data_IF_338469875980
#
_entry.id   IF_338469875980
#
_cell.length_a   1.000
_cell.length_b   1.000
_cell.length_c   1.000
_cell.angle_alpha   90.00
_cell.angle_beta   90.00
_cell.angle_gamma   90.00
#
_symmetry.space_group_name_H-M   'P 1'
#
loop_
_entity.id
_entity.type
_entity.pdbx_description
1 polymer ?
#
# COMPACT_ATOMS: atom_id res chain seq x y z
N UNK A 1 -67.81 8.10 -28.03
CA UNK A 1 -66.35 8.33 -26.74
C UNK A 1 -65.19 7.45 -27.06
N UNK A 2 -64.59 7.78 -27.91
CA UNK A 2 -63.22 7.71 -28.03
C UNK A 2 -62.06 8.01 -26.99
N UNK A 3 -61.63 6.52 -26.31
CA UNK A 3 -60.38 6.74 -25.12
C UNK A 3 -59.01 6.53 -25.74
N UNK A 4 -58.26 8.15 -25.42
CA UNK A 4 -57.21 7.92 -25.86
C UNK A 4 -56.70 7.53 -24.59
N UNK A 5 -55.85 6.14 -25.33
CA UNK A 5 -54.44 5.97 -23.99
C UNK A 5 -52.91 6.57 -24.75
N UNK A 6 -52.86 7.30 -23.55
CA UNK A 6 -52.03 8.06 -23.27
C UNK A 6 -50.39 6.50 -23.20
N UNK A 7 -49.37 6.71 -24.04
CA UNK A 7 -48.36 5.87 -23.69
C UNK A 7 -47.03 6.67 -23.18
N UNK A 8 -47.54 6.46 -21.44
CA UNK A 8 -46.15 7.23 -20.54
C UNK A 8 -44.65 6.65 -21.28
N UNK A 9 -43.65 7.07 -22.47
CA UNK A 9 -42.52 6.41 -21.97
C UNK A 9 -41.58 6.87 -20.95
N UNK A 10 -41.29 5.77 -20.24
CA UNK A 10 -40.22 6.21 -19.13
C UNK A 10 -38.92 6.05 -19.72
N UNK A 11 -38.43 7.00 -19.65
CA UNK A 11 -36.87 6.70 -20.02
C UNK A 11 -35.74 6.69 -19.17
N UNK A 12 -35.58 5.71 -19.29
CA UNK A 12 -34.77 4.67 -18.19
C UNK A 12 -32.77 5.57 -18.63
N UNK A 13 -32.66 6.71 -17.73
CA UNK A 13 -31.39 6.82 -17.77
C UNK A 13 -30.67 6.43 -17.43
N UNK A 14 -29.87 5.48 -17.89
CA UNK A 14 -28.53 4.46 -17.58
C UNK A 14 -27.28 6.03 -16.93
N UNK A 15 -27.43 6.31 -15.85
CA UNK A 15 -26.41 7.15 -15.29
C UNK A 15 -25.14 6.14 -15.30
N UNK A 16 -24.35 6.01 -16.42
CA UNK A 16 -22.81 4.94 -16.24
C UNK A 16 -22.34 6.60 -15.11
N UNK A 17 -21.64 5.85 -14.48
CA UNK A 17 -20.65 6.33 -13.35
C UNK A 17 -19.42 5.75 -14.29
N UNK A 18 -18.45 6.44 -14.66
CA UNK A 18 -17.30 6.43 -14.73
C UNK A 18 -16.93 6.36 -13.58
N UNK A 19 -16.38 5.13 -13.09
CA UNK A 19 -15.33 4.61 -12.18
C UNK A 19 -14.08 5.54 -12.73
N UNK A 20 -13.77 6.23 -11.54
CA UNK A 20 -12.68 6.90 -11.81
C UNK A 20 -11.45 6.13 -11.38
N UNK A 21 -10.59 6.02 -11.81
CA UNK A 21 -9.23 5.21 -12.07
C UNK A 21 -8.85 5.52 -10.66
N UNK A 22 -8.76 4.73 -9.69
CA UNK A 22 -8.10 5.02 -8.05
C UNK A 22 -6.37 4.87 -8.04
N UNK A 23 -5.46 5.44 -7.78
CA UNK A 23 -4.25 6.08 -8.10
C UNK A 23 -3.33 5.49 -6.60
N UNK A 24 -2.19 5.07 -6.75
CA UNK A 24 -1.44 4.73 -5.68
C UNK A 24 -0.16 5.48 -6.30
N UNK A 25 0.45 6.39 -4.39
CA UNK A 25 1.48 7.40 -4.55
C UNK A 25 2.43 6.51 -3.86
N UNK A 26 3.86 6.95 -4.52
CA UNK A 26 5.12 6.70 -3.76
C UNK A 26 5.43 7.97 -2.55
N UNK A 27 5.57 8.07 -1.43
CA UNK A 27 5.75 8.84 -0.40
C UNK A 27 7.73 9.46 -1.15
N UNK A 28 7.95 10.95 -1.35
CA UNK A 28 9.17 11.15 -1.18
C UNK A 28 9.67 11.93 0.02
N UNK A 29 10.45 11.49 0.40
CA UNK A 29 10.69 11.55 2.04
C UNK A 29 12.39 12.36 2.22
N UNK A 30 12.38 12.96 2.72
CA UNK A 30 14.01 13.83 3.02
C UNK A 30 14.49 12.87 3.82
N UNK A 31 16.05 12.82 3.54
CA UNK A 31 17.06 12.39 5.01
C UNK A 31 17.88 11.75 4.31
N UNK A 32 17.61 11.45 2.38
CA UNK A 32 19.41 11.01 2.35
C UNK A 32 19.30 9.37 1.31
N UNK A 33 18.12 9.13 1.95
CA UNK A 33 17.53 8.04 1.61
C UNK A 33 17.18 7.62 -0.02
N UNK A 34 17.33 6.49 -0.60
CA UNK A 34 16.56 6.83 -1.97
C UNK A 34 15.36 6.05 -2.09
N UNK A 35 14.46 7.15 -1.64
CA UNK A 35 12.97 7.05 -1.94
C UNK A 35 12.36 6.62 -3.34
N UNK A 36 13.22 6.87 -4.18
CA UNK A 36 12.83 6.40 -5.72
C UNK A 36 13.52 4.67 -6.38
N UNK A 37 14.11 3.94 -5.17
CA UNK A 37 14.75 2.88 -5.52
C UNK A 37 12.85 2.15 -5.90
N UNK A 38 13.59 0.89 -6.76
CA UNK A 38 12.52 0.01 -6.72
C UNK A 38 11.10 0.31 -7.91
N UNK A 39 12.02 0.85 -9.20
CA UNK A 39 11.33 1.68 -9.63
C UNK A 39 10.26 1.20 -10.89
N UNK A 40 9.96 -0.49 -10.47
CA UNK A 40 8.98 -0.97 -11.48
C UNK A 40 8.03 -1.33 -10.60
N UNK A 41 8.35 -1.54 -9.04
CA UNK A 41 7.85 -2.22 -8.14
C UNK A 41 6.60 -2.05 -8.11
N UNK A 42 5.76 -0.41 -8.01
CA UNK A 42 4.51 0.07 -7.80
C UNK A 42 3.56 -0.46 -9.74
N UNK A 43 4.13 -0.28 -10.41
CA UNK A 43 3.92 -0.48 -12.01
C UNK A 43 3.56 -1.83 -11.89
N UNK A 44 4.32 -2.72 -11.94
CA UNK A 44 4.64 -4.65 -11.73
C UNK A 44 3.14 -5.05 -10.97
N UNK A 45 2.97 -4.44 -9.45
CA UNK A 45 1.87 -4.91 -8.80
C UNK A 45 1.19 -4.27 -9.28
N UNK A 46 1.02 -3.05 -9.73
CA UNK A 46 -0.71 -2.46 -10.23
C UNK A 46 -0.66 -3.66 -11.46
N UNK A 47 -0.15 -3.86 -11.87
CA UNK A 47 -0.62 -4.86 -13.41
C UNK A 47 -0.86 -5.85 -13.14
N UNK A 48 -0.36 -6.81 -11.77
CA UNK A 48 -0.49 -8.19 -11.13
C UNK A 48 -2.51 -7.83 -10.78
N UNK A 49 -2.55 -6.62 -9.95
CA UNK A 49 -3.69 -6.41 -9.33
C UNK A 49 -4.82 -6.58 -10.58
N UNK A 50 -4.91 -5.63 -11.40
CA UNK A 50 -5.93 -4.94 -12.30
C UNK A 50 -5.94 -6.71 -13.43
N UNK A 51 -4.82 -7.82 -13.44
CA UNK A 51 -4.91 -8.76 -13.96
C UNK A 51 -5.56 -9.88 -12.75
N UNK A 52 -5.25 -9.92 -11.99
CA UNK A 52 -5.90 -11.17 -11.45
C UNK A 52 -6.35 -10.92 -10.26
N UNK A 53 -6.58 -9.93 -9.66
CA UNK A 53 -7.82 -9.22 -9.00
C UNK A 53 -8.78 -8.75 -9.25
N UNK A 54 -9.34 -8.22 -10.01
CA UNK A 54 -9.95 -7.05 -11.03
C UNK A 54 -10.18 -5.87 -10.48
N UNK A 55 -8.82 -4.99 -9.63
CA UNK A 55 -8.83 -3.91 -9.73
C UNK A 55 -9.03 -3.08 -10.92
N UNK A 56 -9.05 -1.34 -10.56
CA UNK A 56 -8.92 -0.84 -11.66
C UNK A 56 -7.83 0.48 -11.83
N UNK A 57 -6.67 0.15 -11.09
CA UNK A 57 -5.69 1.04 -10.46
C UNK A 57 -5.11 1.71 -11.79
N UNK A 58 -4.67 3.16 -11.71
CA UNK A 58 -3.72 3.87 -12.67
C UNK A 58 -2.41 2.99 -12.35
N UNK A 59 -2.13 2.45 -14.20
CA UNK A 59 -0.92 1.89 -13.95
C UNK A 59 0.05 2.30 -13.27
N UNK A 60 0.15 4.31 -13.46
CA UNK A 60 1.45 4.51 -13.16
C UNK A 60 1.31 5.41 -11.60
N UNK A 61 2.19 5.25 -10.56
CA UNK A 61 2.14 5.96 -9.13
C UNK A 61 2.57 7.25 -9.42
N UNK A 62 1.85 8.03 -8.21
CA UNK A 62 2.66 9.59 -8.42
C UNK A 62 3.03 9.58 -7.51
N UNK A 63 3.68 10.55 -7.64
CA UNK A 63 5.17 10.97 -6.16
C UNK A 63 4.40 12.01 -5.67
N UNK A 64 4.69 11.67 -4.04
CA UNK A 64 3.98 13.12 -3.19
C UNK A 64 4.87 12.89 -2.23
N UNK A 65 4.90 14.22 -1.60
CA UNK A 65 5.75 14.63 0.06
C UNK A 65 4.58 14.52 0.64
N UNK A 66 4.77 14.49 1.74
CA UNK A 66 4.16 14.86 3.15
C UNK A 66 3.11 15.95 2.96
N UNK A 67 3.80 17.12 2.77
CA UNK A 67 3.27 18.32 2.78
C UNK A 67 2.55 18.54 1.52
N UNK A 68 2.74 17.64 0.31
CA UNK A 68 1.60 17.72 -0.77
C UNK A 68 0.18 17.54 -0.68
N UNK A 69 -0.71 19.24 -1.47
CA UNK A 69 -2.02 18.70 -0.44
C UNK A 69 -2.70 17.50 -1.36
N UNK A 70 -2.08 16.74 -2.24
CA UNK A 70 -2.84 15.76 -3.15
C UNK A 70 -2.74 14.36 -2.03
N UNK A 71 -1.68 14.50 -1.04
CA UNK A 71 -1.56 13.59 0.04
C UNK A 71 -2.91 13.10 0.04
N UNK A 72 -3.84 13.67 0.71
CA UNK A 72 -5.20 13.57 1.05
C UNK A 72 -5.52 12.58 0.12
N UNK A 73 -5.73 12.80 -1.17
CA UNK A 73 -6.31 12.00 -2.81
C UNK A 73 -6.07 10.50 -2.82
N UNK A 74 -5.18 10.22 -1.87
CA UNK A 74 -4.73 8.53 -2.44
C UNK A 74 -5.11 7.95 -0.95
N UNK A 75 -5.78 6.56 -1.48
CA UNK A 75 -6.19 5.91 -0.62
C UNK A 75 -4.55 5.27 -0.29
N UNK A 76 -3.68 4.66 -0.60
CA UNK A 76 -2.53 4.14 -0.50
C UNK A 76 -1.60 4.32 -0.74
N UNK A 77 -0.55 5.27 -0.15
CA UNK A 77 0.81 5.80 -0.14
C UNK A 77 1.60 4.65 -0.09
N UNK A 78 2.63 4.09 -0.37
CA UNK A 78 4.15 3.21 -0.76
C UNK A 78 5.26 4.20 -0.21
N UNK A 79 6.50 3.79 0.54
CA UNK A 79 7.18 3.93 0.65
C UNK A 79 8.14 2.99 0.72
N UNK A 80 9.30 3.32 0.14
CA UNK A 80 10.49 2.17 0.45
C UNK A 80 11.85 3.25 0.00
N UNK A 81 12.66 2.28 0.22
CA UNK A 81 13.94 2.51 0.31
C UNK A 81 15.06 2.58 1.09
N UNK A 82 17.14 2.55 0.90
CA UNK A 82 17.83 1.89 2.28
C UNK A 82 17.84 3.49 2.80
N UNK A 83 18.31 3.38 3.84
CA UNK A 83 19.30 4.19 4.95
C UNK A 83 18.39 5.58 5.37
N UNK A 84 19.10 6.38 5.33
CA UNK A 84 18.41 7.21 5.96
C UNK A 84 17.20 7.99 5.93
N UNK A 85 15.63 8.14 6.87
CA UNK A 85 14.74 8.89 6.65
C UNK A 85 14.25 9.78 7.54
N UNK A 86 14.18 11.32 6.85
CA UNK A 86 13.53 12.55 7.85
C UNK A 86 12.29 12.54 7.48
N UNK A 87 11.34 13.19 8.31
CA UNK A 87 10.45 13.84 8.56
C UNK A 87 10.69 15.40 9.44
N UNK A 88 9.86 16.36 9.21
CA UNK A 88 10.26 17.22 9.68
C UNK A 88 8.94 17.07 11.18
N UNK A 89 8.38 17.45 12.16
CA UNK A 89 7.49 17.94 13.03
C UNK A 89 6.17 17.83 12.51
N UNK A 90 6.26 18.83 11.12
CA UNK A 90 5.35 19.44 10.36
C UNK A 90 4.65 18.59 9.69
N UNK A 91 6.00 17.82 8.74
CA UNK A 91 5.31 16.30 8.01
C UNK A 91 5.02 14.97 8.50
N UNK A 92 5.65 14.73 10.07
CA UNK A 92 4.26 13.86 10.89
C UNK A 92 3.40 14.28 11.38
N UNK A 93 3.29 16.03 11.58
CA UNK A 93 1.63 16.17 11.56
C UNK A 93 0.83 16.04 10.79
N UNK A 94 1.31 15.96 8.80
CA UNK A 94 0.24 15.66 7.66
C UNK A 94 0.05 14.35 7.93
N UNK A 95 1.19 13.36 7.98
CA UNK A 95 1.44 12.22 8.28
C UNK A 95 0.33 11.32 9.18
N UNK A 96 0.22 12.45 10.62
CA UNK A 96 -0.73 11.47 11.36
C UNK A 96 -2.49 12.29 11.07
N UNK A 97 -2.33 12.95 10.36
CA UNK A 97 -3.56 13.62 9.32
C UNK A 97 -4.20 12.74 8.46
N UNK A 98 -3.35 12.65 7.88
CA UNK A 98 -3.76 11.47 6.31
C UNK A 98 -3.70 10.00 7.44
N UNK A 99 -3.63 10.00 8.16
CA UNK A 99 -3.59 8.00 8.84
C UNK A 99 -5.13 8.17 9.37
N UNK A 100 -5.37 9.14 10.41
CA UNK A 100 -6.47 9.44 10.98
C UNK A 100 -8.34 10.06 9.87
N UNK A 101 -7.50 10.21 8.90
CA UNK A 101 -8.75 10.82 7.64
C UNK A 101 -9.23 9.54 7.22
N UNK A 102 -8.38 8.36 7.05
CA UNK A 102 -8.99 7.34 6.40
C UNK A 102 -7.61 6.36 5.15
N UNK A 103 -6.42 7.30 5.02
CA UNK A 103 -5.51 6.72 4.19
C UNK A 103 -4.69 5.60 5.07
N UNK A 104 -3.59 5.28 4.16
CA UNK A 104 -3.12 3.96 4.79
C UNK A 104 -1.62 4.32 4.20
N UNK A 105 -0.67 3.48 4.50
CA UNK A 105 0.53 3.73 4.49
C UNK A 105 1.09 2.35 4.45
N UNK A 106 2.08 2.07 3.63
CA UNK A 106 2.84 0.36 3.22
C UNK A 106 3.83 1.38 3.39
N UNK A 107 4.78 0.93 4.39
CA UNK A 107 6.74 1.00 4.10
C UNK A 107 7.52 -0.44 3.96
N UNK A 108 8.30 -0.33 3.16
CA UNK A 108 9.12 -1.78 2.92
C UNK A 108 10.20 -1.19 3.07
N UNK A 109 10.92 -2.07 3.95
CA UNK A 109 12.09 -1.63 4.08
C UNK A 109 13.13 -2.73 3.29
N UNK A 110 13.62 -1.69 2.66
CA UNK A 110 14.43 -2.36 1.12
C UNK A 110 16.13 -2.57 1.45
N UNK A 111 16.34 -2.61 3.11
CA UNK A 111 17.07 -3.17 3.69
C UNK A 111 17.78 -1.77 4.37
N UNK A 112 18.24 -1.66 5.44
CA UNK A 112 18.73 -0.66 6.29
C UNK A 112 18.19 0.69 6.63
N UNK A 113 16.83 0.59 6.05
CA UNK A 113 15.82 1.88 6.75
C UNK A 113 15.78 2.09 8.06
N UNK A 114 15.51 0.44 8.95
CA UNK A 114 14.87 0.22 9.94
C UNK A 114 15.44 1.30 10.81
N UNK A 115 16.47 1.04 11.47
CA UNK A 115 17.21 2.36 12.40
C UNK A 115 16.68 3.36 12.03
N UNK A 116 16.27 4.10 11.15
CA UNK A 116 16.01 5.48 11.01
C UNK A 116 14.34 5.66 10.98
N UNK A 117 13.87 4.63 10.37
CA UNK A 117 12.26 5.02 10.31
C UNK A 117 11.69 4.18 11.49
N UNK A 118 12.18 3.04 12.36
CA UNK A 118 11.17 2.81 13.27
C UNK A 118 11.01 3.45 14.21
N UNK A 119 12.19 4.18 14.88
CA UNK A 119 11.95 4.97 16.09
C UNK A 119 10.65 6.55 15.41
N UNK A 120 10.93 7.18 14.16
CA UNK A 120 10.03 7.76 14.10
C UNK A 120 8.48 7.04 13.91
N UNK A 121 8.16 6.00 13.60
CA UNK A 121 6.88 4.81 13.76
C UNK A 121 6.62 5.05 14.91
N UNK A 122 7.67 4.42 15.77
CA UNK A 122 7.05 4.29 17.43
C UNK A 122 7.12 5.82 18.12
N UNK A 123 7.12 6.62 17.42
CA UNK A 123 6.69 8.32 17.68
C UNK A 123 5.70 8.89 16.88
N UNK A 124 5.07 8.20 16.40
CA UNK A 124 3.99 8.85 15.21
C UNK A 124 3.05 8.88 16.16
N UNK A 125 2.57 8.64 16.83
CA UNK A 125 1.10 8.11 17.60
C UNK A 125 1.58 7.59 18.72
N UNK A 126 0.93 8.49 19.95
CA UNK A 126 1.41 8.37 21.29
C UNK A 126 1.04 7.19 22.09
N UNK A 127 -0.88 6.96 21.43
CA UNK A 127 -1.95 5.92 22.05
C UNK A 127 -1.92 5.09 21.02
N UNK A 128 -1.34 4.70 20.18
CA UNK A 128 -0.85 3.99 19.11
C UNK A 128 -0.07 3.80 18.25
N UNK A 129 0.39 2.38 19.43
CA UNK A 129 2.10 2.14 19.40
C UNK A 129 2.07 0.66 18.34
N UNK A 130 2.98 1.42 17.68
CA UNK A 130 3.50 0.01 16.63
C UNK A 130 4.00 -1.72 16.95
N UNK A 131 3.07 -2.59 16.42
CA UNK A 131 2.90 -3.43 17.60
C UNK A 131 3.10 -4.35 16.42
N UNK A 132 3.69 -5.41 16.31
CA UNK A 132 3.73 -6.97 15.41
C UNK A 132 2.54 -7.27 15.11
N UNK A 133 1.69 -7.71 14.21
CA UNK A 133 0.80 -8.58 13.42
C UNK A 133 0.59 -9.71 13.79
N UNK A 134 -0.32 -9.94 14.44
CA UNK A 134 -0.43 -11.91 14.55
C UNK A 134 -0.73 -12.81 13.25
N UNK A 135 -0.32 -13.35 12.39
CA UNK A 135 -0.69 -14.09 11.42
C UNK A 135 -1.79 -14.80 11.10
N UNK A 136 -3.14 -14.03 12.06
CA UNK A 136 -4.57 -14.44 11.99
C UNK A 136 -4.84 -12.55 11.45
N UNK A 137 -3.83 -12.03 10.89
CA UNK A 137 -4.99 -10.81 11.14
C UNK A 137 -5.45 -10.68 9.35
N UNK A 138 -6.06 -10.05 8.95
CA UNK A 138 -7.04 -9.97 7.56
C UNK A 138 -6.00 -10.20 6.51
N UNK A 139 -5.08 -9.00 6.50
CA UNK A 139 -4.26 -8.62 5.99
C UNK A 139 -3.39 -9.61 5.58
N UNK A 140 -3.27 -11.19 5.84
CA UNK A 140 -2.68 -12.29 5.12
C UNK A 140 -3.63 -13.06 4.82
N UNK A 141 -4.89 -12.69 4.45
CA UNK A 141 -6.20 -13.53 4.61
C UNK A 141 -7.24 -13.05 3.84
N UNK A 142 -6.99 -12.33 2.23
CA UNK A 142 -7.49 -11.77 1.54
C UNK A 142 -7.72 -12.75 0.22
N UNK A 143 -7.23 -12.68 -1.31
CA UNK A 143 -7.17 -13.28 -1.88
C UNK A 143 -6.40 -14.51 -1.42
N UNK A 144 -5.34 -14.43 -1.32
CA UNK A 144 -4.35 -15.23 -1.22
C UNK A 144 -4.36 -15.61 0.35
N UNK A 145 -3.71 -16.71 0.32
CA UNK A 145 -3.78 -17.01 2.14
C UNK A 145 -2.02 -17.22 2.17
N UNK A 146 -1.71 -16.66 3.39
CA UNK A 146 -0.73 -16.03 3.65
C UNK A 146 -0.55 -17.04 5.40
N UNK A 147 -0.26 -18.22 5.73
CA UNK A 147 -0.81 -19.05 6.91
C UNK A 147 0.61 -19.21 7.69
N UNK A 148 1.74 -18.16 7.05
CA UNK A 148 2.84 -18.19 7.99
C UNK A 148 3.06 -16.44 8.34
N UNK A 149 2.46 -15.93 7.95
CA UNK A 149 2.32 -14.68 7.80
C UNK A 149 3.46 -13.91 6.71
N UNK A 150 3.77 -12.96 6.76
CA UNK A 150 4.71 -11.93 5.93
C UNK A 150 5.90 -13.22 5.58
N UNK A 151 6.05 -13.12 3.56
CA UNK A 151 6.91 -14.01 3.37
C UNK A 151 8.06 -13.25 3.34
N UNK A 152 9.19 -13.93 2.91
CA UNK A 152 10.83 -13.74 2.91
C UNK A 152 11.16 -13.65 1.86
N UNK A 153 11.19 -12.69 0.56
CA UNK A 153 11.48 -12.59 -0.83
C UNK A 153 13.34 -12.36 -0.98
N UNK A 154 14.04 -11.54 -0.26
CA UNK A 154 15.53 -11.61 0.05
C UNK A 154 16.15 -12.17 1.45
N UNK A 155 16.99 -12.45 1.24
CA UNK A 155 17.65 -12.43 2.75
C UNK A 155 18.84 -11.75 2.41
N UNK A 156 18.96 -11.28 4.18
CA UNK A 156 19.86 -10.01 4.31
C UNK A 156 20.87 -10.39 5.91
N UNK A 157 20.01 -10.75 7.32
CA UNK A 157 20.66 -10.76 8.00
C UNK A 157 20.49 -12.19 8.79
N UNK A 158 19.62 -13.02 8.22
CA UNK A 158 19.03 -14.12 8.49
C UNK A 158 17.42 -14.14 10.15
N UNK A 159 17.41 -12.76 9.95
CA UNK A 159 16.48 -12.82 10.53
C UNK A 159 14.85 -13.27 9.80
N UNK A 160 13.62 -13.28 10.79
CA UNK A 160 12.54 -13.49 10.39
C UNK A 160 11.48 -12.28 9.91
N UNK A 161 11.28 -12.57 8.56
CA UNK A 161 10.26 -11.27 8.20
C UNK A 161 8.95 -10.74 9.00
N UNK A 162 9.14 -9.41 9.30
CA UNK A 162 8.34 -8.85 10.81
C UNK A 162 7.10 -8.24 9.41
N UNK A 163 5.76 -8.35 10.05
CA UNK A 163 4.71 -6.98 9.70
C UNK A 163 4.47 -6.43 11.00
N UNK A 164 4.85 -5.32 10.97
CA UNK A 164 4.22 -4.34 11.68
C UNK A 164 3.43 -3.38 11.62
N UNK A 165 2.20 -2.58 12.25
CA UNK A 165 1.04 -2.09 12.31
C UNK A 165 0.96 -1.93 13.63
N UNK A 166 0.04 -0.15 12.54
CA UNK A 166 -0.09 1.55 13.83
C UNK A 166 -1.82 0.67 13.29
N UNK A 167 -2.78 0.84 14.64
CA UNK A 167 -4.40 0.61 14.59
C UNK A 167 -4.71 1.94 14.80
N UNK A 168 -5.68 2.78 14.16
CA UNK A 168 -6.13 3.85 14.88
C UNK A 168 -7.56 3.11 15.25
N UNK A 169 -8.29 3.42 16.13
CA UNK A 169 -10.20 3.18 16.07
C UNK A 169 -10.28 1.62 15.64
N UNK A 170 -9.48 0.80 15.32
CA UNK A 170 -9.56 -0.43 15.64
C UNK A 170 -9.46 -0.79 13.78
N UNK A 171 -8.86 0.01 12.96
CA UNK A 171 -8.54 -0.05 11.79
C UNK A 171 -6.80 0.34 11.68
N UNK A 172 -6.33 -1.03 10.89
CA UNK A 172 -4.98 -0.86 10.72
C UNK A 172 -5.09 0.28 9.52
N UNK A 173 -3.81 1.14 9.90
CA UNK A 173 -3.62 2.60 9.19
C UNK A 173 -2.42 2.74 8.46
N UNK A 174 -1.22 2.16 9.06
CA UNK A 174 0.46 1.71 8.66
C UNK A 174 0.32 0.25 8.90
N UNK A 175 1.31 -0.47 7.62
CA UNK A 175 1.84 -1.56 7.69
C UNK A 175 3.57 -1.28 7.45
N UNK A 176 4.14 -1.52 7.87
CA UNK A 176 5.79 -1.30 8.22
C UNK A 176 6.10 -3.29 7.60
N UNK A 177 7.00 -3.40 6.59
CA UNK A 177 7.54 -4.50 6.65
C UNK A 177 8.73 -4.63 6.52
N UNK A 178 9.61 -5.53 7.37
CA UNK A 178 10.37 -5.25 7.56
C UNK A 178 11.42 -6.79 7.79
N UNK A 179 12.47 -6.80 7.37
CA UNK A 179 13.44 -7.83 6.68
C UNK A 179 12.41 -9.19 5.67
N UNK A 180 11.60 -8.24 4.96
CA UNK A 180 10.91 -9.33 3.73
C UNK A 180 11.36 -8.89 2.14
N UNK A 181 11.20 -7.43 1.69
CA UNK A 181 11.98 -7.03 0.27
C UNK A 181 10.45 -7.24 -0.58
N UNK A 182 9.38 -7.10 -0.22
CA UNK A 182 8.30 -7.27 -0.68
C UNK A 182 8.66 -6.61 -2.32
N UNK A 183 8.95 -4.97 -2.07
CA UNK A 183 9.12 -4.31 -3.68
C UNK A 183 9.86 -5.24 -4.61
N UNK A 184 10.93 -5.41 -3.68
CA UNK A 184 12.15 -6.24 -4.85
C UNK A 184 11.15 -7.14 -5.79
N UNK A 185 10.51 -8.42 -5.14
CA UNK A 185 9.91 -9.11 -5.84
C UNK A 185 9.11 -8.47 -6.72
N UNK A 186 8.28 -7.49 -6.31
CA UNK A 186 7.21 -6.62 -7.17
C UNK A 186 7.82 -6.34 -9.04
N UNK A 187 9.20 -5.85 -8.69
CA UNK A 187 9.66 -5.42 -9.78
C UNK A 187 9.91 -6.05 -11.02
N UNK A 188 10.28 -5.46 -11.94
CA UNK A 188 10.48 -6.52 -13.29
C UNK A 188 11.21 -8.42 -13.10
N UNK A 189 10.96 -9.16 -13.78
CA UNK A 189 11.85 -10.45 -13.46
C UNK A 189 13.08 -10.21 -13.59
N UNK A 190 14.08 -9.42 -14.72
CA UNK A 190 14.94 -9.10 -15.00
C UNK A 190 15.66 -8.02 -13.98
N UNK A 191 15.05 -7.66 -13.07
CA UNK A 191 15.77 -6.36 -12.00
C UNK A 191 16.68 -7.07 -11.04
N UNK A 192 16.33 -8.32 -10.64
CA UNK A 192 16.47 -9.26 -9.38
C UNK A 192 16.62 -10.94 -10.10
N UNK A 193 16.05 -11.55 -11.16
CA UNK A 193 16.45 -12.29 -11.66
C UNK A 193 15.68 -13.39 -10.58
N UNK A 194 14.44 -13.23 -9.62
CA UNK A 194 13.98 -13.95 -8.72
C UNK A 194 13.23 -15.38 -9.62
N UNK A 195 13.49 -16.90 -9.05
CA UNK A 195 12.11 -17.50 -9.41
C UNK A 195 11.29 -17.22 -8.94
N UNK A 196 10.43 -17.43 -10.24
CA UNK A 196 9.10 -17.26 -10.44
C UNK A 196 7.89 -17.45 -9.03
N UNK A 197 8.46 -18.68 -8.41
CA UNK A 197 7.11 -18.36 -7.19
C UNK A 197 7.76 -17.65 -5.90
N UNK A 198 9.16 -17.40 -5.95
CA UNK A 198 9.49 -16.21 -5.35
C UNK A 198 8.26 -14.98 -5.27
N UNK A 199 8.29 -14.43 -6.77
CA UNK A 199 8.37 -13.30 -7.22
C UNK A 199 6.77 -12.78 -7.40
N UNK A 200 5.87 -14.16 -7.30
CA UNK A 200 4.75 -14.19 -6.98
C UNK A 200 4.45 -14.45 -5.51
N UNK A 201 5.25 -15.14 -4.43
CA UNK A 201 4.43 -14.53 -3.21
C UNK A 201 4.53 -13.14 -2.70
N UNK A 202 5.48 -12.20 -3.45
CA UNK A 202 5.66 -10.85 -2.94
C UNK A 202 4.23 -10.16 -4.11
N UNK A 203 4.29 -10.50 -4.99
CA UNK A 203 3.11 -10.50 -5.44
C UNK A 203 1.26 -10.50 -4.88
N UNK A 204 1.72 -11.58 -4.31
CA UNK A 204 0.47 -12.10 -3.97
C UNK A 204 0.00 -11.41 -2.95
N UNK A 205 1.43 -11.32 -1.76
CA UNK A 205 1.66 -10.24 -0.56
C UNK A 205 0.58 -9.13 -0.82
N UNK A 206 1.68 -7.99 -1.85
CA UNK A 206 1.10 -6.63 -2.15
C UNK A 206 -0.43 -6.97 -3.03
N UNK A 207 -1.11 -8.16 -3.26
CA UNK A 207 -2.16 -7.38 -3.77
C UNK A 207 -3.35 -7.81 -2.71
N UNK A 208 -2.86 -8.78 -1.80
CA UNK A 208 -3.84 -8.67 0.20
C UNK A 208 -3.34 -7.43 0.35
N UNK A 209 -2.64 -6.92 0.67
CA UNK A 209 -2.03 -5.09 0.88
C UNK A 209 -3.60 -4.35 0.17
N UNK A 210 -3.16 -4.38 -1.12
CA UNK A 210 -4.18 -3.28 -1.82
C UNK A 210 -5.49 -3.92 -1.61
N UNK A 211 -5.91 -4.81 -1.77
CA UNK A 211 -7.57 -5.34 -1.24
C UNK A 211 -7.52 -5.29 -0.12
N UNK A 212 -7.07 -5.28 0.83
CA UNK A 212 -6.91 -5.36 2.34
C UNK A 212 -7.44 -3.48 2.89
N UNK A 213 -6.55 -2.80 1.88
CA UNK A 213 -6.89 -0.86 1.75
C UNK A 213 -8.43 -0.25 1.41
N UNK A 214 -8.35 -1.52 -0.01
CA UNK A 214 -9.54 -0.80 -0.86
C UNK A 214 -11.20 -1.44 0.13
N UNK A 215 -11.43 -2.80 0.74
CA UNK A 215 -12.19 -3.29 0.69
C UNK A 215 -12.49 -2.59 2.78
N UNK A 216 -11.43 -2.04 3.23
CA UNK A 216 -11.80 -1.64 4.54
C UNK A 216 -11.30 -0.19 5.00
#
# INVERSE_FOLDING_TARGET
>A
MRRRLLSSCFAFCLLTSLASSQSIAVLHYAGGGDWYSNPTALPGLIDFCNTNIGTTLAPEPEVVTASDPRLFTFPLIHMTGHGNVFFSEQDKGYLREYLSSGGFIHIDDNYGMDPYIRPILQSLFAEAPLLTLPITHPIFHQTFEFPQGLPKIHEHDNAAPQALGIHIDGRLVLLYTFESDLGDGWEHPQVHNDPLEIRLQALQMGANIIQYVFLN
#
